data_IF_920269462677
#
_entry.id   IF_920269462677
#
_cell.length_a   1.000
_cell.length_b   1.000
_cell.length_c   1.000
_cell.angle_alpha   90.00
_cell.angle_beta   90.00
_cell.angle_gamma   90.00
#
_symmetry.space_group_name_H-M   'P 1'
#
loop_
_entity.id
_entity.type
_entity.pdbx_description
1 polymer ?
#
# COMPACT_ATOMS: atom_id res chain seq x y z
N UNK A 1 -18.50 -12.39 -32.23
CA UNK A 1 -17.24 -12.22 -31.20
C UNK A 1 -16.96 -10.59 -30.41
N UNK A 2 -16.76 -9.74 -31.72
CA UNK A 2 -16.58 -8.67 -30.58
C UNK A 2 -17.09 -8.17 -29.70
N UNK A 3 -18.39 -8.76 -29.75
CA UNK A 3 -19.68 -8.05 -28.51
C UNK A 3 -19.32 -8.78 -27.24
N UNK A 4 -18.64 -10.12 -27.00
CA UNK A 4 -18.50 -11.34 -25.93
C UNK A 4 -16.89 -10.60 -25.88
N UNK A 5 -16.17 -10.03 -26.39
CA UNK A 5 -14.90 -9.46 -26.07
C UNK A 5 -15.39 -8.01 -25.09
N UNK A 6 -16.43 -6.82 -25.54
CA UNK A 6 -16.43 -6.24 -24.66
C UNK A 6 -17.14 -6.25 -23.69
N UNK A 7 -17.90 -7.36 -23.57
CA UNK A 7 -18.26 -7.37 -22.25
C UNK A 7 -17.42 -8.43 -21.42
N UNK A 8 -16.92 -8.75 -21.71
CA UNK A 8 -15.46 -9.31 -20.59
C UNK A 8 -13.73 -8.08 -20.16
N UNK A 9 -14.20 -7.49 -21.32
CA UNK A 9 -12.79 -5.54 -21.15
C UNK A 9 -14.12 -4.95 -19.94
N UNK A 10 -15.19 -5.28 -20.41
CA UNK A 10 -16.51 -4.40 -19.28
C UNK A 10 -16.60 -4.52 -18.15
N UNK A 11 -16.12 -5.70 -17.50
CA UNK A 11 -15.82 -6.31 -16.61
C UNK A 11 -14.89 -5.95 -15.55
N UNK A 12 -14.03 -5.11 -15.65
CA UNK A 12 -13.11 -3.82 -15.60
C UNK A 12 -12.29 -4.49 -14.63
N UNK A 13 -12.05 -5.90 -14.61
CA UNK A 13 -11.14 -6.71 -13.48
C UNK A 13 -10.04 -6.66 -14.51
N UNK A 14 -9.95 -6.45 -15.99
CA UNK A 14 -9.34 -7.45 -17.17
C UNK A 14 -8.45 -5.64 -17.38
N UNK A 15 -9.03 -4.59 -17.90
CA UNK A 15 -8.74 -3.45 -17.44
C UNK A 15 -7.78 -2.80 -16.91
N UNK A 16 -7.78 -2.76 -15.71
CA UNK A 16 -6.89 -2.53 -14.42
C UNK A 16 -5.27 -3.15 -14.77
N UNK A 17 -5.77 -4.77 -14.79
CA UNK A 17 -4.99 -5.83 -14.91
C UNK A 17 -4.11 -5.55 -16.13
N UNK A 18 -4.42 -5.03 -17.39
CA UNK A 18 -3.79 -4.87 -18.68
C UNK A 18 -2.85 -3.62 -18.85
N UNK A 19 -3.76 -2.45 -18.04
CA UNK A 19 -3.09 -1.25 -17.62
C UNK A 19 -1.81 -1.64 -16.84
N UNK A 20 -1.80 -2.12 -15.84
CA UNK A 20 -0.64 -2.75 -14.74
C UNK A 20 0.37 -3.13 -15.39
N UNK A 21 0.26 -4.35 -16.43
CA UNK A 21 1.18 -4.86 -17.19
C UNK A 21 1.91 -3.84 -18.32
N UNK A 22 1.36 -2.95 -18.85
CA UNK A 22 1.57 -2.44 -19.74
C UNK A 22 2.55 -1.43 -19.71
N UNK A 23 2.35 -0.64 -17.96
CA UNK A 23 2.94 0.21 -17.59
C UNK A 23 4.21 -0.20 -17.11
N UNK A 24 4.16 -1.48 -16.55
CA UNK A 24 5.44 -2.59 -15.53
C UNK A 24 6.58 -2.69 -16.89
N UNK A 25 5.86 -2.97 -18.39
CA UNK A 25 6.68 -3.48 -19.39
C UNK A 25 7.28 -1.86 -19.94
N UNK A 26 6.86 -0.83 -20.14
CA UNK A 26 6.72 0.35 -20.51
C UNK A 26 7.89 0.83 -19.41
N UNK A 27 7.86 0.90 -18.04
CA UNK A 27 8.73 1.53 -16.89
C UNK A 27 10.18 0.64 -17.02
N UNK A 28 9.78 -0.88 -17.08
CA UNK A 28 10.97 -1.30 -17.42
C UNK A 28 12.27 -1.24 -18.31
N UNK A 29 11.19 -0.89 -19.77
CA UNK A 29 12.44 -0.82 -20.64
C UNK A 29 13.02 1.44 -20.61
N UNK A 30 12.20 1.87 -20.12
CA UNK A 30 12.71 3.01 -19.79
C UNK A 30 14.03 3.04 -18.70
N UNK A 31 13.58 2.40 -17.71
CA UNK A 31 15.37 1.81 -16.81
C UNK A 31 16.10 1.23 -17.59
N UNK A 32 15.92 0.28 -18.62
CA UNK A 32 16.57 -0.67 -18.89
C UNK A 32 17.81 0.50 -20.20
N UNK A 33 16.80 1.22 -20.69
CA UNK A 33 17.27 2.18 -21.62
C UNK A 33 18.31 2.99 -20.92
N UNK A 34 17.93 3.38 -19.75
CA UNK A 34 18.99 4.48 -18.83
C UNK A 34 19.79 3.45 -18.51
N UNK A 35 19.84 2.37 -18.21
CA UNK A 35 21.23 1.84 -17.28
C UNK A 35 21.96 1.40 -18.43
N UNK A 36 21.77 0.75 -19.67
CA UNK A 36 22.61 0.59 -21.11
C UNK A 36 22.77 1.77 -21.35
N UNK A 37 22.39 2.87 -21.42
CA UNK A 37 23.07 4.38 -22.40
C UNK A 37 24.31 5.07 -21.51
N UNK A 38 23.74 4.70 -19.72
CA UNK A 38 25.02 5.91 -19.10
C UNK A 38 25.51 5.25 -18.23
N UNK A 39 24.44 3.87 -17.73
CA UNK A 39 25.21 3.65 -16.35
C UNK A 39 26.49 2.28 -16.68
N UNK A 40 26.02 1.87 -17.69
CA UNK A 40 26.90 0.64 -18.60
C UNK A 40 28.24 1.36 -19.28
N UNK A 41 28.41 2.21 -19.46
CA UNK A 41 29.38 2.99 -20.31
C UNK A 41 30.25 3.70 -19.09
N UNK A 42 29.62 4.38 -18.01
CA UNK A 42 30.47 4.63 -16.96
C UNK A 42 30.82 3.69 -16.27
N UNK A 43 30.60 2.88 -15.67
CA UNK A 43 30.96 1.37 -15.04
C UNK A 43 32.19 1.06 -16.48
N UNK A 44 31.93 0.56 -17.82
CA UNK A 44 33.02 0.26 -18.62
C UNK A 44 34.43 1.17 -18.34
N UNK A 45 33.81 2.36 -18.49
CA UNK A 45 35.11 3.48 -18.72
C UNK A 45 36.28 3.14 -16.96
N UNK A 46 35.76 2.49 -16.06
CA UNK A 46 36.53 1.64 -15.12
C UNK A 46 37.55 0.58 -15.35
N UNK A 47 38.69 1.04 -15.68
CA UNK A 47 39.46 0.03 -16.17
C UNK A 47 39.70 -1.11 -15.11
N UNK A 48 38.65 -2.15 -15.57
CA UNK A 48 38.91 -3.47 -14.59
C UNK A 48 39.64 -4.47 -16.47
N UNK A 49 41.12 -4.21 -15.81
CA UNK A 49 41.94 -5.43 -16.88
C UNK A 49 41.42 -4.95 -18.69
N UNK A 50 42.59 -4.66 -19.35
CA UNK A 50 42.84 -4.23 -20.78
C UNK A 50 42.65 -5.92 -21.72
N UNK A 51 42.27 -7.00 -21.24
CA UNK A 51 42.60 -8.11 -22.10
C UNK A 51 41.12 -8.86 -21.95
N UNK A 52 40.21 -7.91 -21.73
CA UNK A 52 38.59 -8.82 -22.01
C UNK A 52 38.34 -8.64 -23.88
N UNK A 53 38.83 -9.94 -24.21
CA UNK A 53 38.62 -10.60 -25.32
C UNK A 53 37.35 -10.84 -26.01
N UNK A 54 37.92 -9.81 -27.75
CA UNK A 54 36.98 -9.60 -28.54
C UNK A 54 35.77 -11.16 -28.47
N UNK A 55 35.19 -11.86 -27.58
CA UNK A 55 33.87 -12.62 -27.79
C UNK A 55 33.14 -12.18 -28.90
N UNK A 56 33.62 -12.25 -30.03
CA UNK A 56 32.95 -12.17 -31.34
C UNK A 56 31.34 -12.40 -31.02
N UNK A 57 30.60 -10.76 -30.67
CA UNK A 57 29.23 -11.14 -31.35
C UNK A 57 29.11 -11.61 -32.41
N UNK A 58 29.09 -12.86 -32.41
CA UNK A 58 28.26 -13.84 -34.03
C UNK A 58 26.82 -14.52 -32.74
N UNK A 59 25.92 -13.42 -32.84
CA UNK A 59 24.91 -13.90 -33.52
C UNK A 59 23.72 -12.52 -33.48
N UNK A 60 23.25 -12.90 -34.68
CA UNK A 60 22.98 -11.76 -35.69
C UNK A 60 21.29 -11.44 -35.58
N UNK A 61 20.92 -10.68 -34.17
CA UNK A 61 19.87 -10.36 -33.63
C UNK A 61 20.55 -9.24 -32.75
N UNK A 62 21.03 -8.21 -33.08
CA UNK A 62 22.13 -7.40 -32.94
C UNK A 62 20.98 -6.09 -32.63
N UNK A 63 20.40 -5.94 -31.53
CA UNK A 63 20.08 -4.66 -30.70
C UNK A 63 20.46 -4.88 -29.32
N UNK A 64 21.15 -3.66 -29.04
CA UNK A 64 21.47 -3.52 -27.80
C UNK A 64 21.97 -4.21 -26.63
N UNK A 65 22.85 -5.11 -26.77
CA UNK A 65 23.90 -5.67 -25.22
C UNK A 65 24.95 -4.40 -25.18
N UNK A 66 25.13 -3.50 -24.44
CA UNK A 66 26.33 -2.81 -23.77
C UNK A 66 26.10 -3.48 -21.87
N UNK A 67 26.52 -4.71 -22.21
CA UNK A 67 26.93 -5.09 -21.24
C UNK A 67 27.64 -4.72 -20.51
N UNK A 68 28.03 -4.52 -19.09
CA UNK A 68 28.98 -4.21 -17.81
C UNK A 68 29.77 -5.57 -18.42
N UNK A 69 31.04 -5.38 -18.96
CA UNK A 69 31.25 -6.79 -18.94
C UNK A 69 32.92 -6.55 -17.55
N UNK A 70 32.65 -7.75 -17.30
CA UNK A 70 33.16 -8.25 -15.77
C UNK A 70 34.47 -9.41 -16.08
N UNK A 71 35.56 -8.99 -17.56
CA UNK A 71 36.22 -9.76 -17.08
C UNK A 71 36.86 -10.62 -16.78
N UNK A 72 37.47 -12.40 -17.73
CA UNK A 72 38.79 -12.86 -16.85
C UNK A 72 37.64 -14.28 -15.93
N UNK A 73 36.15 -15.07 -16.22
CA UNK A 73 35.75 -16.03 -16.00
C UNK A 73 34.84 -16.65 -16.39
N UNK A 74 35.11 -16.40 -18.21
CA UNK A 74 34.61 -16.98 -19.22
C UNK A 74 35.54 -18.19 -19.37
N UNK A 75 34.90 -19.84 -19.50
CA UNK A 75 35.08 -20.91 -19.69
C UNK A 75 34.97 -21.80 -21.00
N UNK A 76 35.06 -22.04 -21.96
CA UNK A 76 34.53 -22.94 -23.05
C UNK A 76 34.92 -24.26 -22.01
N UNK A 77 33.19 -25.03 -22.98
CA UNK A 77 33.57 -26.47 -21.64
C UNK A 77 34.02 -27.37 -23.42
N UNK A 78 33.98 -26.84 -24.43
CA UNK A 78 34.08 -27.45 -25.36
C UNK A 78 35.27 -26.38 -26.45
N UNK A 79 36.63 -26.69 -26.85
CA UNK A 79 37.05 -26.45 -27.89
C UNK A 79 36.80 -26.04 -29.15
N UNK A 80 36.66 -24.81 -29.06
CA UNK A 80 36.22 -24.34 -30.84
C UNK A 80 34.56 -24.44 -30.91
N UNK A 81 33.78 -24.63 -29.81
CA UNK A 81 32.39 -24.53 -30.08
C UNK A 81 32.02 -23.33 -29.27
N UNK A 82 31.37 -22.41 -29.63
CA UNK A 82 31.01 -21.00 -28.94
C UNK A 82 29.64 -20.74 -28.36
N UNK A 83 29.03 -22.37 -28.61
CA UNK A 83 28.00 -22.39 -28.17
C UNK A 83 28.07 -23.27 -26.59
N UNK A 84 29.37 -23.32 -26.22
CA UNK A 84 29.21 -23.62 -24.68
C UNK A 84 30.42 -22.96 -23.88
N UNK A 85 30.48 -21.85 -24.02
CA UNK A 85 31.36 -21.20 -23.35
C UNK A 85 29.98 -20.49 -21.99
N UNK A 86 30.28 -20.31 -20.74
CA UNK A 86 30.07 -20.34 -19.15
C UNK A 86 30.67 -18.71 -19.53
N UNK A 87 30.05 -17.95 -19.22
CA UNK A 87 30.49 -16.42 -19.03
C UNK A 87 29.62 -15.71 -17.88
N UNK A 88 30.39 -16.21 -16.68
CA UNK A 88 30.18 -15.37 -15.11
C UNK A 88 29.99 -13.89 -15.11
N UNK A 89 30.68 -13.33 -15.94
CA UNK A 89 30.84 -12.13 -16.41
C UNK A 89 29.52 -11.46 -16.24
N UNK A 90 29.13 -11.85 -17.64
CA UNK A 90 27.79 -11.06 -18.00
C UNK A 90 26.50 -11.99 -16.88
N UNK A 91 26.77 -12.61 -16.19
CA UNK A 91 25.95 -12.67 -14.69
C UNK A 91 25.93 -11.51 -13.60
N UNK A 92 27.24 -11.20 -13.53
CA UNK A 92 27.87 -10.43 -12.64
C UNK A 92 27.04 -8.76 -12.89
N UNK A 93 26.93 -8.89 -14.72
CA UNK A 93 26.86 -7.53 -15.31
C UNK A 93 25.11 -7.43 -14.81
N UNK A 94 24.84 -8.29 -15.40
CA UNK A 94 23.13 -8.51 -14.86
C UNK A 94 22.62 -8.85 -13.45
N UNK A 95 23.50 -8.93 -12.67
CA UNK A 95 23.19 -8.87 -11.15
C UNK A 95 23.30 -6.86 -11.28
N UNK A 96 24.41 -6.53 -11.33
CA UNK A 96 24.58 -5.02 -11.60
C UNK A 96 23.16 -4.60 -12.16
N UNK A 97 22.62 -4.64 -13.12
CA UNK A 97 21.44 -3.67 -13.51
C UNK A 97 20.64 -4.73 -12.98
N UNK A 98 19.89 -5.59 -12.59
CA UNK A 98 19.28 -6.10 -11.39
C UNK A 98 18.96 -5.39 -10.37
N UNK A 99 19.97 -4.95 -9.60
CA UNK A 99 20.29 -4.22 -8.28
C UNK A 99 20.08 -2.20 -8.78
N UNK A 100 20.40 -1.86 -9.45
CA UNK A 100 20.29 -0.51 -10.21
C UNK A 100 18.54 -0.57 -10.25
N UNK A 101 17.99 -1.20 -11.15
CA UNK A 101 16.32 -1.58 -11.50
C UNK A 101 15.61 -1.58 -10.36
N UNK A 102 16.09 -2.26 -9.43
CA UNK A 102 15.61 -2.61 -8.06
C UNK A 102 15.36 -1.39 -7.23
N UNK A 103 16.72 -0.34 -7.46
CA UNK A 103 16.47 0.63 -6.26
C UNK A 103 15.72 1.67 -7.32
N UNK A 104 16.09 1.60 -8.17
CA UNK A 104 15.19 2.84 -8.60
C UNK A 104 13.41 2.07 -8.38
N UNK A 105 12.93 1.22 -8.98
CA UNK A 105 11.85 0.99 -8.39
C UNK A 105 11.35 1.55 -6.95
N UNK A 106 12.40 0.74 -5.84
CA UNK A 106 12.24 1.12 -4.64
C UNK A 106 11.52 1.99 -4.01
N UNK A 107 12.88 3.18 -4.99
CA UNK A 107 12.71 4.93 -4.47
C UNK A 107 11.37 5.51 -5.18
N UNK A 108 10.91 5.03 -6.77
CA UNK A 108 10.25 6.00 -7.32
C UNK A 108 8.67 5.59 -7.25
N UNK A 109 8.64 3.99 -6.72
CA UNK A 109 7.34 3.92 -6.49
C UNK A 109 7.03 3.37 -4.68
N UNK A 110 7.90 2.01 -3.92
CA UNK A 110 8.08 2.01 -2.86
C UNK A 110 7.85 2.77 -1.57
N UNK A 111 8.84 3.84 -1.90
CA UNK A 111 8.84 4.79 -1.07
C UNK A 111 7.83 6.10 -1.11
N UNK A 112 7.05 6.35 -2.31
CA UNK A 112 5.84 6.91 -1.74
C UNK A 112 4.80 6.23 -1.98
N UNK A 113 4.86 5.12 -2.42
CA UNK A 113 3.88 4.08 -2.32
C UNK A 113 3.25 4.03 -0.19
N UNK A 114 4.15 3.66 0.09
CA UNK A 114 4.09 3.39 1.48
C UNK A 114 4.00 4.81 2.12
N UNK A 115 4.32 5.71 1.79
CA UNK A 115 4.24 6.77 2.48
C UNK A 115 2.59 7.65 2.23
N UNK A 116 2.16 7.24 1.34
CA UNK A 116 0.65 7.36 0.86
C UNK A 116 0.06 6.26 1.69
N UNK A 117 0.11 5.25 1.77
CA UNK A 117 -0.70 4.02 2.64
C UNK A 117 -0.70 4.70 3.78
N UNK A 118 0.40 5.00 4.06
CA UNK A 118 0.13 5.29 5.80
C UNK A 118 -0.77 6.22 5.95
N UNK A 119 -0.37 7.37 5.17
CA UNK A 119 -1.82 8.73 5.45
C UNK A 119 -3.22 8.22 4.74
N UNK A 120 -3.16 7.39 3.75
CA UNK A 120 -4.47 6.91 3.23
C UNK A 120 -5.24 5.59 5.13
N UNK A 121 -4.14 4.95 5.38
CA UNK A 121 -4.98 4.09 6.79
C UNK A 121 -5.10 5.04 7.55
N UNK A 122 -4.37 6.13 8.27
CA UNK A 122 -4.74 7.28 9.17
C UNK A 122 -5.87 7.44 9.08
N UNK A 123 -6.16 8.14 7.21
CA UNK A 123 -7.53 8.71 7.09
C UNK A 123 -9.10 7.68 7.01
N UNK A 124 -8.21 6.28 6.59
CA UNK A 124 -9.52 5.43 6.57
C UNK A 124 -10.25 5.25 7.77
N UNK A 125 -9.17 4.83 9.12
CA UNK A 125 -9.01 4.68 10.35
C UNK A 125 -10.00 5.96 10.96
N UNK A 126 -9.69 7.21 10.75
CA UNK A 126 -10.69 8.31 11.29
C UNK A 126 -11.76 8.40 10.56
N UNK A 127 -11.78 8.30 9.51
CA UNK A 127 -12.84 8.06 8.78
C UNK A 127 -14.29 6.53 9.23
N UNK A 128 -13.93 5.58 9.37
CA UNK A 128 -14.15 4.44 10.03
C UNK A 128 -14.89 5.05 11.48
N UNK A 129 -13.66 6.07 12.67
CA UNK A 129 -14.38 6.45 13.46
C UNK A 129 -15.68 7.25 13.39
N UNK A 130 -15.00 8.40 12.75
CA UNK A 130 -16.07 9.64 12.36
C UNK A 130 -17.88 8.75 11.74
N UNK A 131 -16.98 7.88 10.89
CA UNK A 131 -19.19 7.15 10.70
C UNK A 131 -19.45 6.32 11.75
N UNK A 132 -18.84 5.67 12.40
CA UNK A 132 -18.93 4.99 13.75
C UNK A 132 -19.84 5.99 14.82
N UNK A 133 -19.03 7.20 14.76
CA UNK A 133 -19.63 7.75 15.60
C UNK A 133 -20.89 8.79 15.46
N UNK A 134 -21.06 9.24 13.50
CA UNK A 134 -22.14 9.57 13.31
C UNK A 134 -23.45 8.67 13.15
N UNK A 135 -23.41 7.35 12.99
CA UNK A 135 -24.26 5.98 13.40
C UNK A 135 -24.90 5.87 14.67
N UNK A 136 -23.79 6.10 15.68
CA UNK A 136 -24.42 5.88 17.44
C UNK A 136 -25.00 7.01 17.59
N UNK A 137 -24.70 8.44 17.03
CA UNK A 137 -25.46 9.27 17.40
C UNK A 137 -26.69 9.59 16.72
N UNK A 138 -26.94 9.12 15.22
CA UNK A 138 -28.08 8.80 14.75
C UNK A 138 -29.13 7.61 15.46
N UNK A 139 -28.56 6.71 16.09
CA UNK A 139 -29.35 5.67 16.48
C UNK A 139 -29.87 6.01 17.96
N UNK A 140 -29.04 6.80 18.62
CA UNK A 140 -29.56 7.81 19.95
C UNK A 140 -30.16 8.57 19.90
N UNK A 141 -30.39 9.58 18.71
CA UNK A 141 -31.52 10.59 18.27
C UNK A 141 -32.91 9.35 17.72
N UNK A 142 -33.13 8.45 16.97
CA UNK A 142 -33.93 7.18 16.96
C UNK A 142 -34.53 7.49 18.22
N UNK A 143 -33.69 6.71 18.89
CA UNK A 143 -34.42 6.24 20.20
C UNK A 143 -34.94 7.04 21.21
N UNK A 144 -34.39 8.16 21.63
CA UNK A 144 -34.71 9.68 21.90
C UNK A 144 -36.13 10.00 21.76
N UNK A 145 -36.44 9.85 20.31
CA UNK A 145 -37.76 10.09 19.93
C UNK A 145 -39.07 9.04 19.53
N UNK A 146 -38.04 7.57 19.40
CA UNK A 146 -39.02 6.28 19.74
C UNK A 146 -39.48 6.40 21.15
N UNK A 147 -38.56 7.04 22.51
CA UNK A 147 -38.89 7.20 24.08
C UNK A 147 -40.17 7.80 23.82
N UNK A 148 -40.00 9.37 23.45
CA UNK A 148 -40.64 10.68 23.65
C UNK A 148 -42.07 9.79 23.19
N UNK A 149 -42.19 9.61 21.69
CA UNK A 149 -43.35 9.33 21.27
C UNK A 149 -44.51 7.70 22.06
N UNK A 150 -43.46 7.17 22.95
CA UNK A 150 -43.87 5.81 23.52
C UNK A 150 -44.04 6.40 24.80
N UNK A 151 -43.96 7.76 25.35
CA UNK A 151 -44.22 7.85 26.88
C UNK A 151 -45.54 8.11 26.63
N UNK A 152 -46.81 7.41 27.28
CA UNK A 152 -47.77 8.30 27.13
C UNK A 152 -47.78 9.24 28.29
N UNK A 153 -48.98 10.31 27.21
CA UNK A 153 -48.92 11.40 28.41
C UNK A 153 -49.84 10.93 29.40
N UNK A 154 -48.63 11.62 30.62
CA UNK A 154 -49.26 10.99 31.86
C UNK A 154 -51.13 11.58 31.92
N UNK A 155 -51.91 11.10 32.40
CA UNK A 155 -53.07 11.32 32.77
C UNK A 155 -52.94 11.98 33.57
N UNK A 156 -53.84 13.87 33.02
CA UNK A 156 -53.66 14.83 33.63
C UNK A 156 -54.66 14.78 34.64
N UNK A 157 -54.08 14.47 35.93
CA UNK A 157 -54.39 14.41 37.10
C UNK A 157 -55.50 15.34 37.71
N UNK A 158 -56.51 15.21 37.21
CA UNK A 158 -57.67 15.55 37.56
C UNK A 158 -57.74 14.89 39.41
N UNK A 159 -57.56 15.82 40.10
CA UNK A 159 -57.95 15.72 41.41
C UNK A 159 -57.18 15.42 42.76
N UNK A 160 -56.95 16.55 43.84
CA UNK A 160 -56.15 16.61 44.92
C UNK A 160 -56.41 15.72 45.89
N UNK A 161 -55.86 14.69 45.85
CA UNK A 161 -56.10 13.50 47.03
C UNK A 161 -54.07 13.77 47.60
N UNK A 162 -54.83 14.92 49.02
CA UNK A 162 -54.17 14.89 50.23
C UNK A 162 -52.82 14.98 50.11
N UNK A 163 -51.84 16.30 50.21
CA UNK A 163 -51.01 16.10 51.05
C UNK A 163 -49.74 15.63 50.96
N UNK A 164 -48.80 15.85 50.02
CA UNK A 164 -47.49 16.22 50.79
C UNK A 164 -46.89 17.68 50.09
N UNK A 165 -46.73 19.00 50.89
CA UNK A 165 -45.65 19.39 50.13
C UNK A 165 -44.59 19.58 49.68
N UNK A 166 -44.40 19.74 48.55
CA UNK A 166 -42.98 19.90 47.93
C UNK A 166 -41.87 20.06 48.53
N UNK A 167 -40.98 19.13 48.32
CA UNK A 167 -39.74 19.29 49.53
C UNK A 167 -38.98 20.14 48.47
N UNK A 168 -38.53 21.30 49.26
CA UNK A 168 -37.25 22.37 48.44
C UNK A 168 -36.40 21.72 48.26
N UNK A 169 -35.88 21.78 47.12
CA UNK A 169 -34.40 21.42 46.87
C UNK A 169 -33.27 21.76 47.60
N UNK A 170 -32.55 20.56 48.32
CA UNK A 170 -31.93 21.42 49.43
C UNK A 170 -30.70 21.94 49.24
N UNK A 171 -30.34 23.09 49.41
CA UNK A 171 -29.41 23.62 49.72
C UNK A 171 -27.99 23.31 48.92
N UNK A 172 -26.97 23.75 48.02
CA UNK A 172 -25.91 23.34 48.58
C UNK A 172 -25.01 23.12 49.26
N UNK A 173 -24.53 21.82 50.21
CA UNK A 173 -24.33 21.81 50.69
C UNK A 173 -25.00 20.76 51.94
N UNK A 174 -26.33 20.22 51.44
CA UNK A 174 -27.54 19.61 52.54
C UNK A 174 -27.01 18.35 51.90
N UNK A 175 -26.23 17.73 51.34
CA UNK A 175 -26.13 16.24 50.54
C UNK A 175 -25.25 15.61 51.54
N UNK A 176 -26.06 13.98 52.28
CA UNK A 176 -24.86 13.35 52.85
C UNK A 176 -24.24 13.55 52.43
N UNK A 177 -23.20 12.82 53.30
CA UNK A 177 -21.28 12.42 52.95
C UNK A 177 -21.77 11.25 52.20
N UNK A 178 -21.16 10.81 50.79
CA UNK A 178 -21.58 10.18 49.93
C UNK A 178 -20.75 8.77 50.59
N UNK A 179 -21.16 7.94 51.62
CA UNK A 179 -20.74 6.94 51.70
C UNK A 179 -20.02 6.15 50.99
N UNK A 180 -18.73 5.95 51.60
CA UNK A 180 -17.34 5.82 50.39
C UNK A 180 -17.52 4.41 50.10
N UNK A 181 -16.65 4.03 49.22
CA UNK A 181 -16.80 2.51 48.65
C UNK A 181 -16.15 1.46 49.91
N UNK A 182 -17.55 0.72 50.14
CA UNK A 182 -17.10 0.04 51.71
C UNK A 182 -15.72 -1.12 51.51
N UNK A 183 -14.93 -0.35 52.46
CA UNK A 183 -13.92 -1.11 53.03
C UNK A 183 -14.59 -2.94 53.42
N UNK A 184 -14.73 -3.67 52.50
CA UNK A 184 -14.95 -5.47 52.79
C UNK A 184 -13.59 -5.49 53.58
N UNK A 185 -13.45 -5.51 54.88
CA UNK A 185 -12.33 -6.27 55.61
C UNK A 185 -13.01 -7.33 55.79
N UNK A 186 -12.60 -8.84 55.48
CA UNK A 186 -11.78 -9.86 55.70
C UNK A 186 -11.40 -11.13 54.95
#
# INVERSE_FOLDING_TARGET
MLKGFKEFILRGNVVELATAVIIGAAFTAIVTAFTNHIISPLLAAIPTGQDCGQTMTTGADSEQSAAVQVCGLAWQIKDGAPATTIDIGQVIAATINFLIVAAVVYFLIIVPYNKLNELAAARRDASAEEEAEQTEVGLLAEIRDLLSAARPAAPAVGEPLGGLPPTPNPAPGQYPPADGPGRHSR
#
